data_IF_447335743622
#
_entry.id   IF_447335743622
#
_cell.length_a   1.000
_cell.length_b   1.000
_cell.length_c   1.000
_cell.angle_alpha   90.00
_cell.angle_beta   90.00
_cell.angle_gamma   90.00
#
_symmetry.space_group_name_H-M   'P 1'
#
loop_
_entity.id
_entity.type
_entity.pdbx_description
1 polymer ?
#
# COMPACT_ATOMS: atom_id res chain seq x y z
N UNK A 1 38.12 -49.95 -12.29
CA UNK A 1 37.70 -48.45 -12.39
C UNK A 1 36.85 -48.31 -12.55
N UNK A 2 35.74 -47.68 -11.78
CA UNK A 2 34.50 -47.74 -11.91
C UNK A 2 33.77 -46.64 -12.62
N UNK A 3 33.13 -46.46 -13.72
CA UNK A 3 32.50 -44.86 -14.16
C UNK A 3 31.37 -44.85 -13.54
N UNK A 4 31.11 -43.35 -12.97
CA UNK A 4 29.72 -43.05 -12.72
C UNK A 4 28.60 -42.77 -13.13
N UNK A 5 27.13 -43.72 -13.31
CA UNK A 5 26.22 -43.09 -14.05
C UNK A 5 25.49 -42.35 -13.65
N UNK A 6 25.16 -41.57 -14.31
CA UNK A 6 24.29 -40.51 -15.17
C UNK A 6 23.02 -40.74 -14.15
N UNK A 7 22.35 -39.81 -12.81
CA UNK A 7 21.62 -39.73 -12.50
C UNK A 7 20.70 -38.18 -13.04
N UNK A 8 20.04 -38.53 -14.20
CA UNK A 8 18.54 -37.32 -14.13
C UNK A 8 17.54 -37.28 -13.14
N UNK A 9 17.71 -35.76 -12.24
CA UNK A 9 16.71 -35.77 -11.42
C UNK A 9 16.19 -34.77 -12.16
N UNK A 10 14.55 -34.91 -12.61
CA UNK A 10 13.46 -33.75 -13.04
C UNK A 10 13.66 -33.12 -11.58
N UNK A 11 13.27 -31.55 -12.02
CA UNK A 11 12.83 -30.88 -10.81
C UNK A 11 11.85 -31.13 -10.11
N UNK A 12 11.50 -31.17 -8.83
CA UNK A 12 10.55 -31.39 -8.45
C UNK A 12 9.98 -29.42 -8.25
N UNK A 13 8.36 -29.24 -8.48
CA UNK A 13 8.16 -27.96 -8.17
C UNK A 13 7.76 -28.02 -6.71
N UNK A 14 8.76 -26.99 -5.89
CA UNK A 14 7.87 -26.61 -4.31
C UNK A 14 6.95 -25.31 -4.62
N UNK A 15 5.68 -25.49 -3.97
CA UNK A 15 5.20 -24.81 -3.81
C UNK A 15 5.69 -23.81 -2.52
N UNK A 16 5.87 -22.39 -2.87
CA UNK A 16 6.16 -21.59 -2.19
C UNK A 16 4.75 -21.28 -1.06
N UNK A 17 4.37 -21.70 -0.06
CA UNK A 17 3.43 -21.97 0.86
C UNK A 17 4.29 -20.97 1.91
N UNK A 18 3.35 -19.58 1.69
CA UNK A 18 4.23 -18.55 2.84
C UNK A 18 3.76 -19.02 3.85
N UNK A 19 4.34 -20.24 5.21
CA UNK A 19 3.34 -20.31 6.02
C UNK A 19 2.99 -18.89 7.11
N UNK A 20 1.65 -19.55 7.95
CA UNK A 20 1.31 -19.26 8.86
C UNK A 20 1.53 -19.56 9.83
N UNK A 21 2.43 -19.16 10.66
CA UNK A 21 2.35 -19.72 12.48
C UNK A 21 1.30 -18.83 13.27
N UNK A 22 0.84 -19.54 14.10
CA UNK A 22 -0.09 -19.47 14.87
C UNK A 22 0.19 -19.54 16.62
N UNK A 23 0.50 -18.21 16.93
CA UNK A 23 0.87 -18.02 18.59
C UNK A 23 1.30 -17.29 19.28
N UNK A 24 0.86 -15.99 19.92
CA UNK A 24 1.21 -15.44 21.46
C UNK A 24 0.26 -14.28 21.43
N UNK A 25 -0.88 -14.74 22.51
CA UNK A 25 -1.35 -13.41 22.87
C UNK A 25 -0.49 -12.68 23.93
N UNK A 26 0.17 -10.99 23.64
CA UNK A 26 0.36 -10.36 24.35
C UNK A 26 -0.50 -9.04 23.54
N UNK A 27 -1.19 -8.49 25.20
CA UNK A 27 -1.47 -6.74 23.98
C UNK A 27 -2.13 -6.39 23.44
N UNK A 28 -3.26 -6.49 23.33
CA UNK A 28 -3.78 -6.13 21.69
C UNK A 28 -3.87 -4.49 21.14
N UNK A 29 -2.57 -4.02 20.09
CA UNK A 29 -2.64 -3.24 19.85
C UNK A 29 -3.04 -3.22 18.14
N UNK A 30 -3.19 -4.70 17.58
CA UNK A 30 -3.09 -4.28 16.21
C UNK A 30 -4.32 -4.24 15.70
N UNK A 31 -4.51 -2.85 15.03
CA UNK A 31 -5.84 -2.41 14.05
C UNK A 31 -5.03 -3.17 12.84
N UNK A 32 -5.63 -4.19 12.50
CA UNK A 32 -5.60 -5.11 11.26
C UNK A 32 -5.53 -3.78 10.12
N UNK A 33 -4.32 -4.32 9.26
CA UNK A 33 -4.25 -3.55 7.99
C UNK A 33 -5.30 -3.97 7.27
N UNK A 34 -6.48 -2.87 6.37
CA UNK A 34 -7.25 -3.44 5.16
C UNK A 34 -6.58 -2.92 3.75
N UNK A 35 -6.56 -4.53 2.72
CA UNK A 35 -5.39 -4.81 2.18
C UNK A 35 -6.36 -4.16 0.71
N UNK A 36 -5.94 -3.48 0.19
CA UNK A 36 -6.18 -3.54 -1.69
C UNK A 36 -5.22 -3.78 -2.84
N UNK A 37 -5.56 -4.61 -3.54
CA UNK A 37 -4.77 -4.93 -4.73
C UNK A 37 -3.16 -4.92 -4.59
N UNK A 38 -3.34 -5.56 -2.90
CA UNK A 38 -1.58 -6.18 -1.82
C UNK A 38 -1.22 -4.90 -1.45
N UNK A 39 -1.90 -3.22 -1.74
CA UNK A 39 -1.29 -2.42 -0.67
C UNK A 39 -2.08 -2.46 0.62
N UNK A 40 -1.14 -1.88 1.79
CA UNK A 40 -2.15 -2.17 2.92
C UNK A 40 -2.38 -0.67 3.25
N UNK A 41 -3.64 -0.19 4.13
CA UNK A 41 -4.56 0.85 4.00
C UNK A 41 -4.77 0.60 5.85
N UNK A 42 -4.55 1.62 6.34
CA UNK A 42 -5.32 1.65 8.16
C UNK A 42 -6.30 1.01 8.04
N UNK A 43 -6.54 0.20 8.84
CA UNK A 43 -8.27 0.05 9.08
C UNK A 43 -8.91 1.10 9.71
N UNK A 44 -8.19 1.54 10.27
CA UNK A 44 -9.22 3.01 10.83
C UNK A 44 -9.04 4.29 9.62
N UNK A 45 -10.14 4.41 9.36
CA UNK A 45 -10.60 5.84 8.65
C UNK A 45 -10.65 5.43 7.13
N UNK A 46 -10.00 3.93 6.62
CA UNK A 46 -10.20 4.32 5.02
C UNK A 46 -11.57 2.91 5.16
N UNK A 47 -12.26 3.43 4.04
CA UNK A 47 -13.38 2.26 3.89
C UNK A 47 -13.20 1.20 2.47
N UNK A 48 -13.50 0.46 1.75
CA UNK A 48 -12.96 -0.41 0.93
C UNK A 48 -13.52 -0.05 0.18
N UNK A 49 -14.85 0.42 -0.37
CA UNK A 49 -15.85 1.22 -1.09
C UNK A 49 -15.50 2.55 -1.45
N UNK A 50 -14.80 3.35 -0.93
CA UNK A 50 -14.40 4.29 -0.63
C UNK A 50 -12.93 4.27 -2.18
N UNK A 51 -11.49 3.19 -1.26
CA UNK A 51 -10.84 3.14 -1.85
C UNK A 51 -11.12 2.78 -3.94
N UNK A 52 -12.12 1.69 -3.58
CA UNK A 52 -12.22 1.00 -4.81
C UNK A 52 -13.21 1.94 -5.72
N UNK A 53 -13.87 3.15 -5.13
CA UNK A 53 -14.26 4.15 -5.58
C UNK A 53 -13.36 5.02 -6.34
N UNK A 54 -12.50 5.80 -5.40
CA UNK A 54 -11.54 6.72 -5.71
C UNK A 54 -10.63 6.44 -6.76
N UNK A 55 -10.45 4.56 -7.00
CA UNK A 55 -9.20 4.14 -7.89
C UNK A 55 -10.20 3.68 -9.35
N UNK A 56 -11.34 3.80 -9.37
CA UNK A 56 -11.83 3.17 -10.40
C UNK A 56 -13.12 4.62 -11.14
N UNK A 57 -13.43 5.52 -10.54
CA UNK A 57 -14.71 6.18 -10.65
C UNK A 57 -14.24 7.65 -10.26
N UNK A 58 -13.06 8.03 -10.18
CA UNK A 58 -12.69 9.36 -9.50
C UNK A 58 -12.46 9.78 -11.00
N UNK A 59 -13.18 11.33 -11.01
CA UNK A 59 -13.72 12.15 -12.34
C UNK A 59 -12.78 13.45 -12.04
N UNK A 60 -11.85 13.61 -12.64
CA UNK A 60 -10.66 15.26 -12.94
C UNK A 60 -11.13 15.81 -13.45
N UNK A 61 -11.41 16.93 -13.23
CA UNK A 61 -11.39 18.35 -14.21
C UNK A 61 -10.19 18.61 -14.80
N UNK A 62 -10.04 19.74 -15.82
CA UNK A 62 -9.18 20.04 -16.19
C UNK A 62 -8.31 21.18 -15.32
N UNK A 63 -8.93 21.98 -14.63
CA UNK A 63 -8.55 22.97 -13.82
C UNK A 63 -8.37 22.73 -12.07
N UNK A 64 -8.55 20.65 -12.10
CA UNK A 64 -8.42 20.40 -10.61
C UNK A 64 -6.91 20.41 -10.52
N UNK A 65 -6.22 20.56 -9.33
CA UNK A 65 -5.12 20.50 -8.89
C UNK A 65 -4.97 19.26 -7.30
N UNK A 66 -3.88 18.54 -8.17
CA UNK A 66 -3.54 16.87 -7.05
C UNK A 66 -2.27 17.07 -6.41
N UNK A 67 -2.01 16.74 -5.09
CA UNK A 67 -0.89 16.67 -4.78
C UNK A 67 -0.38 15.22 -3.94
N UNK A 68 0.24 14.50 -5.05
CA UNK A 68 0.53 12.94 -4.57
C UNK A 68 1.62 12.74 -3.72
N UNK A 69 1.44 11.95 -2.92
CA UNK A 69 2.74 12.26 -2.09
C UNK A 69 2.88 10.96 -1.31
N UNK A 70 4.16 10.14 -0.89
CA UNK A 70 4.03 8.95 0.02
C UNK A 70 3.82 9.20 1.49
N UNK A 71 3.23 8.76 2.17
CA UNK A 71 2.80 9.58 4.06
C UNK A 71 4.19 9.99 4.18
N UNK A 72 4.26 11.06 5.09
CA UNK A 72 5.33 11.53 5.49
C UNK A 72 6.49 12.30 4.96
N UNK A 73 6.16 12.23 3.78
CA UNK A 73 7.10 12.96 2.74
C UNK A 73 6.54 14.94 2.79
N UNK A 74 5.62 15.47 3.82
CA UNK A 74 5.97 16.79 3.85
C UNK A 74 4.64 16.86 2.75
N UNK A 75 2.92 16.05 3.11
CA UNK A 75 1.65 16.52 2.04
C UNK A 75 1.21 17.69 2.53
N UNK A 76 1.33 18.08 4.43
CA UNK A 76 0.90 19.27 4.96
C UNK A 76 1.85 20.83 4.60
N UNK A 77 2.79 20.56 4.53
CA UNK A 77 3.63 21.60 3.71
C UNK A 77 3.34 21.86 2.49
N UNK A 78 3.18 20.94 1.55
CA UNK A 78 2.40 21.30 0.57
C UNK A 78 1.25 21.73 0.25
N UNK A 79 0.38 21.72 1.40
CA UNK A 79 -1.11 21.76 1.37
C UNK A 79 -1.19 23.46 1.73
N UNK A 80 -0.57 23.56 2.73
CA UNK A 80 0.25 25.25 2.98
C UNK A 80 0.73 26.03 1.71
N UNK A 81 1.42 25.64 1.69
CA UNK A 81 1.76 26.04 0.22
C UNK A 81 0.67 26.58 -1.09
N UNK A 82 -0.12 25.14 -1.48
CA UNK A 82 -0.88 25.73 -2.14
C UNK A 82 -2.30 26.69 -1.97
N UNK A 83 -2.33 26.58 -0.39
CA UNK A 83 -3.22 27.47 -0.12
C UNK A 83 -3.12 29.16 0.22
N UNK A 84 -1.87 29.14 0.36
CA UNK A 84 -1.23 30.63 0.33
C UNK A 84 -1.02 31.01 -1.35
N UNK A 85 -0.97 30.24 -2.36
CA UNK A 85 -0.66 30.50 -3.67
C UNK A 85 -2.04 30.91 -3.97
N UNK A 86 -3.32 30.48 -3.59
CA UNK A 86 -4.52 30.41 -3.86
C UNK A 86 -4.79 31.67 -2.84
N UNK A 87 -4.94 31.99 -2.05
CA UNK A 87 -5.32 33.02 -1.56
C UNK A 87 -4.18 34.13 -1.38
N UNK A 88 -3.19 34.70 -2.58
CA UNK A 88 -2.25 35.36 -3.32
C UNK A 88 -1.54 35.72 -1.63
N UNK A 89 -1.19 34.94 -0.69
CA UNK A 89 -0.64 35.45 0.18
C UNK A 89 -1.05 35.57 1.02
N UNK A 90 -2.26 35.57 1.23
CA UNK A 90 -2.74 36.06 2.74
C UNK A 90 -2.88 35.01 3.43
N UNK A 91 -2.34 35.02 5.02
CA UNK A 91 -3.11 34.02 6.01
C UNK A 91 -4.51 34.18 6.36
N UNK A 92 -4.92 32.97 6.39
CA UNK A 92 -6.37 33.27 7.00
C UNK A 92 -6.15 33.68 8.30
#
# INVERSE_FOLDING_TARGET
MKKPDSATSSPVAVPVTCDQEPGTQGSSMAHDYLWYQGIPFPAMGYNPEIIKAAHEKLVLKDEDIITVTYPKSGTNWMIEILCLIHSKGEPE
#
